data_IF_217439211507
#
_entry.id   IF_217439211507
#
_cell.length_a   1.000
_cell.length_b   1.000
_cell.length_c   1.000
_cell.angle_alpha   90.00
_cell.angle_beta   90.00
_cell.angle_gamma   90.00
#
_symmetry.space_group_name_H-M   'P 1'
#
loop_
_entity.id
_entity.type
_entity.pdbx_description
1 polymer ?
#
# COMPACT_ATOMS: atom_id res chain seq x y z
N UNK A 1 13.28 -15.03 21.82
CA UNK A 1 12.19 -15.63 21.76
C UNK A 1 11.12 -14.99 20.78
N UNK A 2 10.68 -15.84 19.74
CA UNK A 2 9.55 -14.71 18.76
C UNK A 2 8.83 -14.85 19.28
N UNK A 3 8.27 -13.45 20.00
CA UNK A 3 6.73 -12.64 20.50
C UNK A 3 5.86 -13.31 19.21
N UNK A 4 4.78 -14.34 19.75
CA UNK A 4 3.43 -14.42 19.00
C UNK A 4 2.51 -13.32 19.28
N UNK A 5 2.69 -12.60 18.36
CA UNK A 5 1.71 -11.40 18.45
C UNK A 5 0.22 -11.80 17.89
N UNK A 6 -0.81 -11.83 18.82
CA UNK A 6 -2.40 -12.83 18.53
C UNK A 6 -3.01 -11.68 17.88
N UNK A 7 -3.10 -11.17 16.86
CA UNK A 7 -3.92 -10.34 16.24
C UNK A 7 -5.64 -11.29 16.49
N UNK A 8 -6.23 -10.21 17.04
CA UNK A 8 -7.72 -10.40 17.51
C UNK A 8 -8.51 -9.70 16.02
N UNK A 9 -9.39 -9.91 15.09
CA UNK A 9 -9.83 -9.55 14.07
C UNK A 9 -11.60 -9.22 14.73
N UNK A 10 -11.51 -7.92 15.24
CA UNK A 10 -12.77 -7.29 15.19
C UNK A 10 -13.79 -7.03 13.98
N UNK A 11 -15.30 -7.57 13.78
CA UNK A 11 -16.08 -7.97 12.75
C UNK A 11 -16.10 -5.93 13.37
N UNK A 12 -16.07 -4.76 12.77
CA UNK A 12 -16.70 -3.75 12.56
C UNK A 12 -17.10 -3.22 11.69
N UNK A 13 -18.60 -2.97 11.87
CA UNK A 13 -19.05 -2.34 10.96
C UNK A 13 -18.38 -1.48 9.95
N UNK A 14 -18.55 -1.68 8.49
CA UNK A 14 -17.47 -1.08 7.44
C UNK A 14 -16.19 -1.40 7.34
N UNK A 15 -15.88 -2.02 8.08
CA UNK A 15 -14.22 -2.93 7.85
C UNK A 15 -14.01 -3.87 7.51
N UNK A 16 -13.32 -4.00 6.39
CA UNK A 16 -13.43 -5.58 5.61
C UNK A 16 -12.18 -6.30 6.49
N UNK A 17 -11.01 -5.06 6.04
CA UNK A 17 -10.27 -5.77 6.66
C UNK A 17 -9.49 -5.01 7.96
N UNK A 18 -8.50 -5.63 9.06
CA UNK A 18 -7.92 -4.94 10.08
C UNK A 18 -6.41 -4.47 9.36
N UNK A 19 -6.63 -3.33 10.12
CA UNK A 19 -5.17 -2.51 9.88
C UNK A 19 -4.21 -2.63 11.11
N UNK A 20 -3.12 -2.87 10.30
CA UNK A 20 -2.39 -3.46 10.92
C UNK A 20 -1.21 -2.73 11.15
N UNK A 21 -0.76 -1.99 12.53
CA UNK A 21 0.01 -0.67 12.89
C UNK A 21 1.71 -1.54 11.74
N UNK A 22 1.92 -2.28 12.75
CA UNK A 22 3.39 -2.48 12.95
C UNK A 22 3.66 -3.72 11.15
N UNK A 23 2.76 -3.58 10.08
CA UNK A 23 2.63 -4.15 9.12
C UNK A 23 3.39 -2.17 8.19
N UNK A 24 2.75 -1.56 8.55
CA UNK A 24 2.86 -0.25 7.99
C UNK A 24 4.58 0.36 8.49
N UNK A 25 4.81 0.03 9.65
CA UNK A 25 5.74 0.30 10.63
C UNK A 25 7.01 -0.64 9.46
N UNK A 26 6.62 -1.64 9.72
CA UNK A 26 7.88 -2.45 8.75
C UNK A 26 7.88 -2.37 7.31
N UNK A 27 6.99 -1.58 6.97
CA UNK A 27 7.27 -1.77 5.13
C UNK A 27 7.72 0.15 5.42
N UNK A 28 7.92 0.70 6.25
CA UNK A 28 8.00 2.29 6.08
C UNK A 28 9.68 1.48 6.43
N UNK A 29 10.56 1.20 7.25
CA UNK A 29 10.92 1.03 7.55
C UNK A 29 12.41 0.10 6.52
N UNK A 30 11.55 -0.95 5.82
CA UNK A 30 12.16 -1.84 4.27
C UNK A 30 12.19 -0.52 3.53
N UNK A 31 11.30 0.39 2.96
CA UNK A 31 11.60 1.52 2.37
C UNK A 31 12.61 2.00 2.30
N UNK A 32 12.53 3.00 3.41
CA UNK A 32 13.85 3.55 4.10
C UNK A 32 15.27 3.27 3.81
N UNK A 33 15.43 1.74 4.24
CA UNK A 33 16.82 0.96 3.86
C UNK A 33 16.71 1.28 2.46
N UNK A 34 16.11 0.90 1.58
CA UNK A 34 16.24 0.79 0.16
C UNK A 34 16.86 2.15 -0.15
N UNK A 35 15.94 3.00 0.59
CA UNK A 35 16.36 4.38 -0.20
C UNK A 35 17.86 4.88 0.25
N UNK A 36 18.48 4.52 1.33
CA UNK A 36 19.56 4.54 1.93
C UNK A 36 20.58 3.46 1.31
N UNK A 37 20.14 2.55 0.30
CA UNK A 37 20.99 1.80 -0.55
C UNK A 37 21.65 0.76 0.59
N UNK A 38 20.83 0.46 1.16
CA UNK A 38 21.49 -0.84 2.22
C UNK A 38 20.61 -2.08 2.19
N UNK A 39 19.22 -1.84 1.33
CA UNK A 39 18.79 -2.99 0.88
C UNK A 39 18.89 -3.40 -0.16
N UNK A 40 19.24 -4.46 -0.54
CA UNK A 40 19.12 -5.29 -1.99
C UNK A 40 18.00 -5.49 -2.81
N UNK A 41 18.25 -5.03 -3.88
CA UNK A 41 17.24 -4.33 -5.29
C UNK A 41 16.41 -5.51 -5.15
N UNK A 42 16.76 -6.58 -5.44
CA UNK A 42 16.01 -7.64 -5.94
C UNK A 42 15.00 -8.32 -4.64
N UNK A 43 15.28 -8.07 -3.66
CA UNK A 43 14.67 -8.03 -2.45
C UNK A 43 13.59 -7.29 -1.73
N UNK A 44 14.54 -6.07 -2.39
CA UNK A 44 13.09 -5.03 -2.08
C UNK A 44 11.83 -5.06 -3.49
N UNK A 45 12.19 -5.42 -4.37
CA UNK A 45 11.48 -5.56 -5.61
C UNK A 45 10.00 -6.40 -4.88
N UNK A 46 10.66 -7.70 -4.51
CA UNK A 46 9.97 -8.74 -3.86
C UNK A 46 8.68 -8.51 -2.97
N UNK A 47 9.59 -7.29 -2.44
CA UNK A 47 8.55 -6.64 -0.71
C UNK A 47 7.70 -6.15 -1.21
N UNK A 48 8.09 -5.10 -1.77
CA UNK A 48 7.11 -3.82 -2.32
C UNK A 48 6.25 -4.32 -3.63
N UNK A 49 6.21 -5.67 -3.97
CA UNK A 49 5.11 -5.53 -4.53
C UNK A 49 4.04 -6.80 -4.08
N UNK A 50 4.19 -7.05 -2.75
CA UNK A 50 3.35 -7.57 -1.84
C UNK A 50 2.72 -6.52 -1.05
N UNK A 51 2.81 -5.32 -1.40
CA UNK A 51 2.28 -4.51 -0.65
C UNK A 51 1.90 -3.31 -1.53
N UNK A 52 1.77 -3.83 -3.00
CA UNK A 52 0.89 -3.07 -4.30
C UNK A 52 1.36 -1.92 -4.74
N UNK A 53 2.91 -2.02 -4.51
CA UNK A 53 3.77 -0.88 -5.24
C UNK A 53 4.68 -1.68 -6.74
N UNK A 54 4.02 -1.63 -7.72
CA UNK A 54 4.61 -2.00 -8.76
C UNK A 54 5.43 -1.07 -9.52
N UNK A 55 6.70 -1.57 -9.88
CA UNK A 55 7.70 -0.80 -11.55
C UNK A 55 6.80 -0.32 -12.42
N UNK A 56 6.93 0.85 -13.05
CA UNK A 56 6.60 1.09 -14.30
C UNK A 56 7.74 0.67 -15.62
N UNK A 57 7.87 0.65 -16.39
CA UNK A 57 8.66 1.09 -17.73
C UNK A 57 9.28 2.48 -17.74
N UNK A 58 8.88 3.51 -17.37
CA UNK A 58 9.46 4.62 -16.97
C UNK A 58 10.19 4.85 -15.80
N UNK A 59 11.54 4.95 -15.42
CA UNK A 59 12.37 5.11 -14.53
C UNK A 59 11.78 5.88 -13.52
N UNK A 60 12.23 5.42 -12.02
CA UNK A 60 11.69 6.09 -11.13
C UNK A 60 10.05 6.65 -10.66
N UNK A 61 9.38 5.73 -11.76
CA UNK A 61 8.03 5.74 -11.09
C UNK A 61 7.12 4.72 -11.36
N UNK A 62 6.38 4.28 -10.11
CA UNK A 62 5.46 3.18 -9.45
C UNK A 62 4.27 3.52 -9.40
N UNK A 63 3.15 2.59 -10.00
CA UNK A 63 2.19 2.49 -10.40
C UNK A 63 2.19 1.36 -8.77
N UNK A 64 0.74 2.38 -7.25
CA UNK A 64 0.16 1.63 -6.19
C UNK A 64 -0.75 1.40 -6.79
N UNK A 65 -1.43 -0.10 -6.37
CA UNK A 65 -2.82 -0.62 -6.25
C UNK A 65 -3.45 -1.04 -5.12
N UNK A 66 -4.33 -0.09 -4.60
CA UNK A 66 -5.24 0.27 -3.61
C UNK A 66 -6.19 -1.12 -3.28
N UNK A 67 -6.43 -1.41 -2.50
CA UNK A 67 -7.20 -2.74 -2.28
C UNK A 67 -8.49 -2.07 -1.40
N UNK A 68 -9.41 -2.82 -2.49
CA UNK A 68 -11.37 -2.19 -2.09
C UNK A 68 -11.59 -3.61 -2.21
N UNK A 69 -12.25 -3.85 -0.35
CA UNK A 69 -12.79 -5.26 -0.44
C UNK A 69 -14.24 -4.90 -1.08
N UNK A 70 -14.65 -5.76 -1.79
CA UNK A 70 -15.87 -5.89 -2.91
C UNK A 70 -16.23 -4.99 -3.54
N UNK A 71 -14.81 -4.00 -4.00
CA UNK A 71 -15.43 -2.55 -4.70
C UNK A 71 -16.10 -1.27 -3.23
N UNK A 72 -16.25 -1.76 -2.10
CA UNK A 72 -16.64 -0.96 -1.04
C UNK A 72 -15.70 -0.25 -1.03
N UNK A 73 -16.19 1.68 -1.19
CA UNK A 73 -15.26 2.43 -0.75
C UNK A 73 -16.48 3.43 -0.16
N UNK A 74 -16.25 4.37 1.13
CA UNK A 74 -16.80 5.32 1.11
C UNK A 74 -16.69 6.60 0.65
N UNK A 75 -17.50 7.75 0.74
CA UNK A 75 -17.04 8.95 -0.03
C UNK A 75 -16.03 9.87 0.62
N UNK A 76 -15.68 9.70 2.12
CA UNK A 76 -14.43 10.35 2.30
C UNK A 76 -13.51 9.04 2.49
N UNK A 77 -13.74 8.22 1.65
CA UNK A 77 -12.03 7.21 1.70
C UNK A 77 -11.69 7.89 -0.02
N UNK A 78 -13.00 7.97 -1.13
CA UNK A 78 -12.56 8.06 -2.32
C UNK A 78 -12.10 9.72 -2.36
N UNK A 79 -12.37 10.47 -1.74
CA UNK A 79 -11.66 11.74 -1.30
C UNK A 79 -10.21 11.96 -1.21
N UNK A 80 -9.94 10.99 -0.10
CA UNK A 80 -8.68 10.68 0.54
C UNK A 80 -7.79 10.34 -1.26
N UNK A 81 -8.38 9.02 -1.44
CA UNK A 81 -7.78 8.85 -2.71
C UNK A 81 -7.59 10.27 -3.52
N UNK A 82 -8.24 11.06 -4.16
CA UNK A 82 -8.22 12.48 -4.33
C UNK A 82 -7.57 13.18 -4.19
N UNK A 83 -7.03 13.73 -3.27
CA UNK A 83 -5.81 14.38 -2.51
C UNK A 83 -4.61 13.40 -2.69
N UNK A 84 -4.26 11.81 -2.51
CA UNK A 84 -2.85 11.32 -2.45
C UNK A 84 -2.74 11.26 -4.21
N UNK A 85 -4.04 11.33 -4.96
CA UNK A 85 -3.59 11.29 -6.65
C UNK A 85 -2.99 12.91 -7.26
N UNK A 86 -3.77 14.22 -6.27
CA UNK A 86 -3.43 15.29 -6.59
C UNK A 86 -1.52 15.42 -6.07
N UNK A 87 -0.96 15.20 -5.22
CA UNK A 87 -0.40 15.50 -4.74
C UNK A 87 0.85 14.26 -5.30
N UNK A 88 0.53 13.51 -5.21
CA UNK A 88 1.84 12.04 -5.98
C UNK A 88 1.67 11.78 -7.25
N UNK A 89 0.17 11.94 -7.81
CA UNK A 89 0.47 11.12 -9.49
C UNK A 89 0.92 12.73 -10.35
N UNK A 90 1.78 12.50 -11.23
CA UNK A 90 1.88 14.06 -12.22
C UNK A 90 0.83 13.87 -12.75
N UNK A 91 0.22 13.17 -13.11
CA UNK A 91 -1.17 13.16 -14.31
C UNK A 91 -2.26 12.98 -13.62
N UNK A 92 -2.31 13.20 -12.43
CA UNK A 92 -3.74 13.84 -11.15
C UNK A 92 -5.09 12.92 -11.59
N UNK A 93 -4.34 11.44 -11.83
CA UNK A 93 -5.60 10.73 -12.54
C UNK A 93 -5.47 9.08 -11.69
N UNK A 94 -6.37 8.50 -11.22
CA UNK A 94 -6.80 7.22 -11.02
C UNK A 94 -6.98 6.59 -11.85
N UNK A 95 -7.27 4.98 -11.97
CA UNK A 95 -7.77 3.91 -12.50
C UNK A 95 -8.73 2.90 -12.04
N UNK A 96 -9.39 2.48 -12.31
CA UNK A 96 -10.60 2.01 -11.63
C UNK A 96 -10.08 0.51 -12.45
N UNK A 97 -9.32 -0.58 -11.77
CA UNK A 97 -9.29 -1.68 -12.11
C UNK A 97 -10.42 -2.77 -12.24
N UNK A 98 -10.95 -3.79 -13.12
CA UNK A 98 -11.50 -4.96 -13.55
C UNK A 98 -11.59 -5.79 -12.43
N UNK A 99 -10.85 -5.81 -11.64
CA UNK A 99 -11.03 -6.20 -10.29
C UNK A 99 -10.97 -5.54 -8.99
N UNK A 100 -12.05 -5.38 -8.17
CA UNK A 100 -12.27 -4.44 -7.04
C UNK A 100 -12.37 -5.55 -5.82
#
# INVERSE_FOLDING_TARGET
MTQVQTTIHSNEPGKVLSVLQDELEDFTTDAQSFLAGSYDEMAFQARRLRQGVYGQRQADVHMIRVKLPFGGVTPAQLDALGEVAETFVPLRKGHITTRQ
#
